data_IF_064783818401
#
_entry.id   IF_064783818401
#
_cell.length_a   1.000
_cell.length_b   1.000
_cell.length_c   1.000
_cell.angle_alpha   90.00
_cell.angle_beta   90.00
_cell.angle_gamma   90.00
#
_symmetry.space_group_name_H-M   'P 1'
#
loop_
_entity.id
_entity.type
_entity.pdbx_description
1 polymer ?
#
# COMPACT_ATOMS: atom_id res chain seq x y z
N UNK A 1 -21.05 14.38 -17.44
CA UNK A 1 -21.41 13.11 -16.68
C UNK A 1 -20.05 12.55 -16.79
N UNK A 2 -19.76 12.45 -15.55
CA UNK A 2 -18.50 11.38 -15.48
C UNK A 2 -19.40 9.56 -15.33
N UNK A 3 -18.84 8.87 -16.19
CA UNK A 3 -19.41 7.62 -16.03
C UNK A 3 -19.04 6.00 -15.14
N UNK A 4 -19.98 5.52 -14.19
CA UNK A 4 -19.73 4.92 -13.44
C UNK A 4 -18.00 3.99 -13.15
N UNK A 5 -17.21 4.15 -13.99
CA UNK A 5 -16.07 3.74 -14.00
C UNK A 5 -14.69 4.17 -14.87
N UNK A 6 -15.23 5.57 -15.16
CA UNK A 6 -14.47 6.76 -15.80
C UNK A 6 -12.98 6.65 -14.88
N UNK A 7 -12.04 7.04 -15.68
CA UNK A 7 -10.65 7.56 -14.88
C UNK A 7 -10.83 9.04 -14.17
N UNK A 8 -11.16 9.09 -13.04
CA UNK A 8 -10.88 10.49 -12.55
C UNK A 8 -9.35 11.03 -12.53
N UNK A 9 -8.46 10.24 -12.56
CA UNK A 9 -6.77 10.62 -12.52
C UNK A 9 -6.03 9.83 -11.37
N UNK A 10 -4.75 9.72 -11.58
CA UNK A 10 -4.10 9.13 -10.88
C UNK A 10 -3.48 9.76 -9.82
N UNK A 11 -2.27 9.66 -8.59
CA UNK A 11 -1.67 9.93 -7.92
C UNK A 11 -0.28 9.14 -7.90
N UNK A 12 1.04 9.68 -7.87
CA UNK A 12 2.31 9.27 -7.72
C UNK A 12 2.65 9.31 -6.48
N UNK A 13 3.37 8.28 -6.03
CA UNK A 13 4.20 8.79 -4.41
C UNK A 13 5.52 8.06 -4.54
N UNK A 14 6.50 9.17 -3.89
CA UNK A 14 7.75 8.79 -3.87
C UNK A 14 8.18 7.71 -3.11
N UNK A 15 9.34 7.06 -2.66
CA UNK A 15 9.02 5.92 -1.61
C UNK A 15 9.95 6.74 -0.97
N UNK A 16 11.19 7.14 -1.46
CA UNK A 16 12.36 8.47 -0.61
C UNK A 16 11.86 9.02 0.59
N UNK A 17 10.78 9.61 0.49
CA UNK A 17 9.75 10.33 1.87
C UNK A 17 9.56 9.43 2.64
N UNK A 18 9.36 8.12 2.16
CA UNK A 18 8.19 7.66 2.65
C UNK A 18 9.36 7.02 4.22
N UNK A 19 10.38 6.26 3.18
CA UNK A 19 11.87 5.95 4.31
C UNK A 19 12.17 6.76 5.55
N UNK A 20 11.86 8.15 5.49
CA UNK A 20 12.22 8.86 6.39
C UNK A 20 11.29 9.28 7.04
N UNK A 21 10.11 9.29 6.69
CA UNK A 21 8.85 9.68 7.47
C UNK A 21 7.75 8.07 7.21
N UNK A 22 7.53 7.56 7.81
CA UNK A 22 7.06 5.63 7.58
C UNK A 22 5.18 6.42 7.49
N UNK A 23 4.70 6.99 7.74
CA UNK A 23 3.32 7.44 7.36
C UNK A 23 3.44 8.96 6.96
N UNK A 24 2.55 9.17 5.73
CA UNK A 24 2.15 10.59 5.60
C UNK A 24 0.62 10.61 5.04
N UNK A 25 0.41 11.61 5.53
CA UNK A 25 -1.57 11.87 5.48
C UNK A 25 -1.41 13.43 4.73
N UNK A 26 -2.20 13.40 3.39
CA UNK A 26 -2.32 14.17 3.00
C UNK A 26 -2.96 14.34 1.85
N UNK A 27 -3.20 15.72 1.34
CA UNK A 27 -4.31 15.77 0.10
C UNK A 27 -3.23 15.75 -0.87
N UNK A 28 -3.41 14.99 -2.67
CA UNK A 28 -2.26 14.52 -3.51
C UNK A 28 -3.24 15.15 -4.36
N UNK A 29 -2.86 16.09 -5.26
CA UNK A 29 -2.97 16.53 -6.54
C UNK A 29 -3.38 15.68 -7.42
N UNK A 30 -4.66 15.35 -8.53
CA UNK A 30 -4.93 14.32 -9.42
C UNK A 30 -3.70 14.52 -10.63
N UNK A 31 -3.51 13.32 -11.25
CA UNK A 31 -2.79 14.01 -12.53
C UNK A 31 -3.40 12.65 -13.68
N UNK A 32 -3.26 13.58 -14.76
CA UNK A 32 -3.84 12.35 -15.81
C UNK A 32 -3.42 11.09 -16.17
N UNK A 33 -3.58 10.43 -17.26
CA UNK A 33 -3.14 9.15 -17.32
C UNK A 33 -3.02 9.86 -18.65
N UNK A 34 -1.27 9.32 -18.58
CA UNK A 34 -0.59 9.55 -20.04
C UNK A 34 1.00 10.21 -19.59
N UNK A 35 1.50 10.42 -20.60
CA UNK A 35 2.93 11.18 -20.52
C UNK A 35 2.43 12.92 -20.54
N UNK A 36 1.07 13.36 -20.47
CA UNK A 36 0.67 14.65 -20.56
C UNK A 36 1.16 15.41 -19.20
N UNK A 37 2.27 16.64 -19.59
CA UNK A 37 3.02 17.38 -18.63
C UNK A 37 1.92 17.38 -17.74
N UNK A 38 2.64 17.54 -16.36
CA UNK A 38 1.96 17.94 -14.87
C UNK A 38 0.92 18.93 -14.79
N UNK A 39 1.46 20.18 -15.98
CA UNK A 39 0.48 21.39 -16.29
C UNK A 39 -1.10 20.65 -16.45
N UNK A 40 -1.59 19.77 -17.51
CA UNK A 40 -2.93 19.47 -17.28
C UNK A 40 -3.62 18.99 -16.25
N UNK A 41 -2.73 18.53 -14.81
CA UNK A 41 -3.25 18.37 -14.20
C UNK A 41 -4.32 19.22 -13.10
N UNK A 42 -4.44 20.16 -13.91
CA UNK A 42 -5.24 21.84 -13.72
C UNK A 42 -6.85 21.57 -13.13
N UNK A 43 -7.04 20.45 -13.34
CA UNK A 43 -8.87 20.81 -13.75
C UNK A 43 -9.27 18.94 -12.68
N UNK A 44 -8.04 18.21 -12.44
CA UNK A 44 -8.97 17.05 -11.87
C UNK A 44 -8.89 16.76 -10.49
N UNK A 45 -8.72 17.58 -9.22
CA UNK A 45 -8.83 17.67 -8.47
C UNK A 45 -7.78 17.62 -7.12
N UNK A 46 -8.20 17.02 -6.37
CA UNK A 46 -7.47 16.13 -5.30
C UNK A 46 -8.20 15.37 -4.54
N UNK A 47 -7.13 14.03 -4.40
CA UNK A 47 -7.28 12.96 -3.40
C UNK A 47 -6.88 13.05 -2.25
N UNK A 48 -7.32 12.85 -0.77
CA UNK A 48 -6.65 12.48 0.06
C UNK A 48 -6.28 11.02 1.03
N UNK A 49 -5.10 10.85 1.14
CA UNK A 49 -4.61 9.70 0.85
C UNK A 49 -3.37 9.90 2.22
N UNK A 50 -3.76 8.43 3.04
CA UNK A 50 -3.14 7.79 3.89
C UNK A 50 -2.21 6.65 3.61
N UNK A 51 -0.64 6.86 4.08
CA UNK A 51 -0.02 6.06 3.28
C UNK A 51 1.21 5.32 4.35
N UNK A 52 1.10 4.55 4.62
CA UNK A 52 2.22 3.88 5.32
C UNK A 52 3.13 3.26 4.55
N UNK A 53 4.53 3.22 5.23
CA UNK A 53 5.49 2.41 4.53
C UNK A 53 6.17 1.51 5.64
N UNK A 54 6.00 0.42 5.50
CA UNK A 54 6.31 -1.28 6.62
C UNK A 54 6.85 -2.01 6.20
N UNK A 55 7.98 -2.52 6.26
CA UNK A 55 8.68 -3.18 5.98
C UNK A 55 8.63 -4.93 6.66
N UNK A 56 8.20 -5.49 5.81
CA UNK A 56 7.54 -6.69 6.29
C UNK A 56 8.96 -7.67 6.57
N UNK A 57 9.50 -8.51 7.26
CA UNK A 57 10.43 -8.97 7.65
C UNK A 57 10.34 -10.64 7.52
N UNK A 58 11.08 -11.16 6.53
CA UNK A 58 10.31 -12.51 6.56
C UNK A 58 11.85 -12.97 7.27
N UNK A 59 11.40 -13.75 8.68
CA UNK A 59 12.83 -14.21 9.16
C UNK A 59 13.12 -15.35 8.65
N UNK A 60 14.34 -16.39 8.77
CA UNK A 60 15.05 -17.35 8.28
C UNK A 60 14.44 -18.33 9.00
N UNK A 61 13.86 -19.73 8.15
CA UNK A 61 13.30 -20.44 8.73
C UNK A 61 13.09 -21.27 10.44
N UNK A 62 14.38 -21.10 10.60
CA UNK A 62 15.05 -21.56 11.99
C UNK A 62 13.90 -20.65 13.03
N UNK A 63 13.70 -19.19 12.71
CA UNK A 63 13.40 -18.99 14.05
C UNK A 63 11.49 -18.92 13.79
N UNK A 64 10.69 -19.48 12.36
CA UNK A 64 10.03 -20.37 12.57
C UNK A 64 9.29 -21.98 13.66
N UNK A 65 10.26 -22.48 13.92
CA UNK A 65 10.03 -23.31 14.51
C UNK A 65 9.06 -23.64 14.99
N UNK A 66 9.33 -23.12 15.80
CA UNK A 66 8.19 -23.31 17.20
C UNK A 66 6.59 -22.89 16.36
N UNK A 67 6.55 -22.02 16.01
CA UNK A 67 5.06 -21.81 15.29
C UNK A 67 4.74 -22.96 14.20
N UNK A 68 5.93 -23.61 13.78
CA UNK A 68 5.95 -24.69 12.99
C UNK A 68 5.47 -26.38 14.03
N UNK A 69 5.79 -26.44 14.90
CA UNK A 69 5.24 -27.56 16.31
C UNK A 69 4.26 -27.19 16.61
N UNK A 70 3.62 -25.86 17.26
CA UNK A 70 2.22 -25.71 17.01
C UNK A 70 1.15 -26.07 16.63
N UNK A 71 1.82 -25.85 15.24
CA UNK A 71 0.83 -25.84 13.98
C UNK A 71 0.71 -27.53 13.77
N UNK A 72 1.50 -28.41 13.78
CA UNK A 72 1.74 -29.61 13.74
C UNK A 72 0.79 -30.05 14.66
N UNK A 73 1.17 -30.12 15.84
CA UNK A 73 0.23 -30.41 17.08
C UNK A 73 -1.29 -30.27 17.06
N UNK A 74 -1.59 -29.05 16.44
CA UNK A 74 -2.94 -28.70 16.25
C UNK A 74 -3.92 -29.41 15.42
N UNK A 75 -2.99 -30.08 14.53
CA UNK A 75 -3.80 -31.18 13.16
C UNK A 75 -3.55 -32.71 13.83
N UNK A 76 -2.11 -32.78 15.14
CA UNK A 76 -2.08 -33.90 15.54
C UNK A 76 -3.18 -34.49 16.63
N UNK A 77 -3.76 -33.42 17.65
CA UNK A 77 -4.40 -33.73 18.46
C UNK A 77 -4.97 -32.14 18.68
N UNK A 78 -6.33 -32.52 17.63
CA UNK A 78 -7.72 -31.65 17.56
C UNK A 78 -8.23 -32.22 18.65
N UNK A 79 -8.19 -32.80 19.64
CA UNK A 79 -9.27 -33.20 20.79
C UNK A 79 -9.12 -32.73 21.99
N UNK A 80 -7.48 -31.86 22.07
CA UNK A 80 -7.35 -31.86 23.64
C UNK A 80 -7.73 -30.44 24.15
#
# INVERSE_FOLDING_TARGET
MVGKNDFLGRVCFPLEPLHRNPAVTGWFRLLPFGNTDEENGGKLGSLRVKIGLSEERILPSVYYQNLIQLLVESVQSPDQ
#
